data_IF_236160904428
#
_entry.id   IF_236160904428
#
_cell.length_a   1.000
_cell.length_b   1.000
_cell.length_c   1.000
_cell.angle_alpha   90.00
_cell.angle_beta   90.00
_cell.angle_gamma   90.00
#
_symmetry.space_group_name_H-M   'P 1'
#
loop_
_entity.id
_entity.type
_entity.pdbx_description
1 polymer ?
#
# COMPACT_ATOMS: atom_id res chain seq x y z
N UNK A 1 -6.14 65.04 -43.11
CA UNK A 1 -5.61 65.02 -42.15
C UNK A 1 -6.29 64.86 -40.87
N UNK A 2 -6.30 63.59 -40.57
CA UNK A 2 -6.65 63.05 -39.39
C UNK A 2 -6.47 61.40 -39.45
N UNK A 3 -5.30 61.33 -38.53
CA UNK A 3 -4.84 59.79 -38.45
C UNK A 3 -5.35 59.33 -37.03
N UNK A 4 -5.92 58.40 -37.27
CA UNK A 4 -6.50 57.38 -36.44
C UNK A 4 -6.14 56.52 -35.81
N UNK A 5 -5.49 56.51 -34.72
CA UNK A 5 -4.61 55.28 -34.14
C UNK A 5 -5.71 54.54 -33.51
N UNK A 6 -5.63 53.09 -33.91
CA UNK A 6 -6.13 52.38 -33.47
C UNK A 6 -4.78 51.32 -32.16
N UNK A 7 -5.55 51.86 -30.84
CA UNK A 7 -4.66 51.03 -29.91
C UNK A 7 -5.26 49.53 -29.55
N UNK A 8 -4.24 48.79 -29.82
CA UNK A 8 -4.75 47.58 -29.72
C UNK A 8 -4.49 47.36 -28.07
N UNK A 9 -5.34 46.81 -27.45
CA UNK A 9 -4.92 46.62 -25.56
C UNK A 9 -4.98 44.88 -25.81
N UNK A 10 -4.17 44.70 -25.35
CA UNK A 10 -3.79 42.99 -25.32
C UNK A 10 -3.99 43.19 -24.11
N UNK A 11 -5.29 41.88 -23.88
CA UNK A 11 -5.52 41.35 -22.51
C UNK A 11 -4.64 40.03 -21.92
N UNK A 12 -3.85 40.11 -20.96
CA UNK A 12 -2.67 39.36 -20.62
C UNK A 12 -3.92 38.42 -19.59
N UNK A 13 -4.64 37.29 -19.87
CA UNK A 13 -5.42 36.73 -18.99
C UNK A 13 -4.11 35.65 -18.06
N UNK A 14 -3.79 35.88 -17.43
CA UNK A 14 -2.99 35.41 -16.45
C UNK A 14 -3.96 34.11 -15.80
N UNK A 15 -4.12 33.38 -16.32
CA UNK A 15 -4.78 32.14 -15.63
C UNK A 15 -3.65 31.37 -14.26
N UNK A 16 -3.67 31.88 -13.07
CA UNK A 16 -3.21 31.60 -11.65
C UNK A 16 -3.69 30.07 -11.74
N UNK A 17 -2.44 29.27 -11.32
CA UNK A 17 -3.13 27.67 -11.55
C UNK A 17 -3.30 27.95 -9.94
N UNK A 18 -4.52 27.06 -9.89
CA UNK A 18 -5.18 26.58 -8.80
C UNK A 18 -4.49 25.13 -8.13
N UNK A 19 -3.14 25.00 -7.56
CA UNK A 19 -3.08 23.85 -7.30
C UNK A 19 -3.14 23.69 -5.84
N UNK A 20 -4.59 23.82 -5.56
CA UNK A 20 -5.27 23.57 -4.33
C UNK A 20 -4.39 22.39 -3.69
N UNK A 21 -3.58 21.96 -2.89
CA UNK A 21 -3.42 20.93 -1.96
C UNK A 21 -4.84 21.11 -0.74
N UNK A 22 -5.38 19.78 -1.45
CA UNK A 22 -6.44 19.42 -0.36
C UNK A 22 -6.17 19.19 1.01
N UNK A 23 -5.98 20.20 1.88
CA UNK A 23 -5.37 19.69 3.37
C UNK A 23 -6.95 18.64 3.78
N UNK A 24 -6.21 17.52 4.17
CA UNK A 24 -7.22 16.44 4.42
C UNK A 24 -7.52 16.89 6.32
N UNK A 25 -9.33 16.70 6.48
CA UNK A 25 -9.40 17.00 7.92
C UNK A 25 -9.10 15.46 8.68
N UNK A 26 -8.28 16.21 10.08
CA UNK A 26 -7.47 15.35 10.70
C UNK A 26 -8.22 14.10 11.36
N UNK A 27 -9.98 13.84 11.10
CA UNK A 27 -10.44 13.01 11.90
C UNK A 27 -10.60 11.63 10.92
N UNK A 28 -9.60 11.97 9.63
CA UNK A 28 -9.91 10.39 8.64
C UNK A 28 -8.29 9.92 9.22
N UNK A 29 -8.57 8.62 9.97
CA UNK A 29 -7.50 7.67 10.66
C UNK A 29 -6.95 6.64 9.40
N UNK A 30 -6.11 7.32 8.02
CA UNK A 30 -5.74 6.50 7.30
C UNK A 30 -6.23 6.54 6.21
N UNK A 31 -5.82 6.25 5.12
CA UNK A 31 -6.49 6.07 3.20
C UNK A 31 -8.06 5.03 3.40
N UNK A 32 -8.85 6.12 2.50
CA UNK A 32 -9.85 5.45 2.30
C UNK A 32 -10.02 4.90 0.96
N UNK A 33 -11.03 4.12 0.79
CA UNK A 33 -11.25 3.54 -1.30
C UNK A 33 -11.33 4.84 -1.98
N UNK A 34 -10.47 4.74 -2.74
CA UNK A 34 -10.41 5.84 -3.90
C UNK A 34 -8.97 6.83 -3.60
N UNK A 35 -8.66 6.61 -2.28
CA UNK A 35 -7.85 7.66 -1.94
C UNK A 35 -6.58 7.89 -2.87
N UNK A 36 -5.82 8.50 -3.33
CA UNK A 36 -4.28 8.69 -3.73
C UNK A 36 -3.49 8.56 -2.28
N UNK A 37 -2.77 7.60 -2.86
CA UNK A 37 -1.51 7.33 -1.62
C UNK A 37 0.03 8.33 -2.09
N UNK A 38 0.16 8.99 -1.02
CA UNK A 38 1.54 9.66 -0.97
C UNK A 38 2.42 8.68 -1.60
N UNK A 39 3.31 8.99 -1.57
CA UNK A 39 4.96 8.38 -1.75
C UNK A 39 5.37 8.51 -0.56
N UNK A 40 6.18 7.22 -0.30
CA UNK A 40 6.85 7.00 0.95
C UNK A 40 8.35 6.42 0.27
N UNK A 41 9.18 5.97 1.38
CA UNK A 41 10.77 5.90 1.13
C UNK A 41 11.05 4.26 2.27
N UNK A 42 11.02 3.46 2.09
CA UNK A 42 11.24 2.75 3.51
C UNK A 42 12.93 1.98 3.10
N UNK A 43 13.45 0.93 3.88
CA UNK A 43 14.64 0.32 3.89
C UNK A 43 13.92 -0.80 3.17
N UNK A 44 14.55 -1.73 2.53
CA UNK A 44 13.98 -3.66 2.25
C UNK A 44 15.44 -3.79 3.10
N UNK A 45 14.72 -5.07 2.83
CA UNK A 45 15.80 -6.27 3.70
C UNK A 45 16.71 -6.67 2.77
N UNK A 46 17.06 -6.30 1.39
CA UNK A 46 18.01 -6.62 0.47
C UNK A 46 18.85 -5.05 0.59
N UNK A 47 18.62 -4.78 1.83
CA UNK A 47 19.24 -3.01 1.78
C UNK A 47 19.41 -2.07 1.09
N UNK A 48 18.79 -2.36 -0.04
CA UNK A 48 17.97 -0.96 -0.73
C UNK A 48 16.86 -0.57 -0.50
N UNK A 49 16.83 0.92 -0.93
CA UNK A 49 15.43 1.98 -0.56
C UNK A 49 14.36 1.72 -1.17
N UNK A 50 13.20 1.55 -1.36
CA UNK A 50 12.29 0.95 -2.12
C UNK A 50 11.29 2.09 -2.14
N UNK A 51 10.59 2.56 -2.49
CA UNK A 51 9.41 3.74 -2.87
C UNK A 51 8.00 3.10 -3.49
N UNK A 52 7.08 3.83 -3.20
CA UNK A 52 5.72 3.28 -3.76
C UNK A 52 6.63 4.00 -5.35
N UNK A 53 6.87 5.14 -5.51
CA UNK A 53 7.14 5.70 -7.18
C UNK A 53 8.46 4.89 -7.90
N UNK A 54 8.73 3.85 -7.41
CA UNK A 54 9.53 2.73 -7.86
C UNK A 54 8.68 1.74 -8.99
N UNK A 55 7.79 1.56 -8.43
CA UNK A 55 6.56 0.95 -8.85
C UNK A 55 5.64 2.00 -9.83
N UNK A 56 5.79 3.11 -10.93
CA UNK A 56 5.16 3.42 -11.65
C UNK A 56 5.24 2.51 -12.72
N UNK A 57 5.49 1.41 -13.53
CA UNK A 57 5.65 1.10 -14.58
C UNK A 57 4.51 -0.01 -14.15
N UNK A 58 4.10 -0.54 -12.48
CA UNK A 58 3.64 -1.59 -12.31
C UNK A 58 1.57 -0.62 -12.80
N UNK A 59 0.95 -2.10 -12.98
CA UNK A 59 -0.58 -1.37 -13.00
C UNK A 59 -1.42 -1.28 -11.46
N UNK A 60 -0.38 -1.94 -10.56
CA UNK A 60 -1.12 -1.32 -9.15
C UNK A 60 -0.04 -2.28 -8.27
N UNK A 61 -0.59 -2.52 -7.08
CA UNK A 61 0.31 -2.96 -6.02
C UNK A 61 -0.56 -3.57 -5.19
N UNK A 62 -0.15 -5.09 -4.41
CA UNK A 62 -1.13 -5.84 -3.10
C UNK A 62 -0.03 -5.15 -2.32
N UNK A 63 -0.48 -3.92 -1.54
CA UNK A 63 0.84 -3.98 0.02
C UNK A 63 0.26 -4.30 0.60
N UNK A 64 0.90 -5.04 1.78
CA UNK A 64 0.47 -5.72 3.40
C UNK A 64 1.56 -5.09 4.60
N UNK A 65 1.05 -5.41 5.25
CA UNK A 65 1.63 -4.82 6.32
C UNK A 65 1.61 -6.17 7.67
N UNK A 66 2.08 -7.26 7.64
CA UNK A 66 2.82 -7.97 8.24
C UNK A 66 3.68 -7.94 9.34
N UNK A 67 4.12 -9.13 9.85
CA UNK A 67 5.08 -9.35 11.07
C UNK A 67 6.30 -10.41 10.89
N UNK A 68 7.03 -10.48 11.78
CA UNK A 68 7.97 -12.11 12.04
C UNK A 68 7.21 -12.88 13.32
N UNK A 69 6.86 -11.48 13.89
CA UNK A 69 6.62 -12.51 15.38
C UNK A 69 4.72 -13.24 15.77
N UNK A 70 4.02 -12.50 14.67
CA UNK A 70 2.34 -12.21 14.47
C UNK A 70 2.47 -13.90 14.25
N UNK A 71 1.69 -14.71 14.57
CA UNK A 71 1.06 -16.13 14.32
C UNK A 71 0.23 -15.94 13.18
N UNK A 72 -0.33 -15.01 12.87
CA UNK A 72 -1.25 -15.04 11.96
C UNK A 72 -0.51 -14.50 10.59
N UNK A 73 0.37 -13.28 10.75
CA UNK A 73 1.41 -13.11 9.90
C UNK A 73 1.97 -14.27 9.15
N UNK A 74 2.46 -15.23 9.90
CA UNK A 74 3.35 -16.37 9.61
C UNK A 74 2.22 -17.31 9.01
N UNK A 75 1.34 -17.77 9.80
CA UNK A 75 0.52 -18.69 8.45
C UNK A 75 -0.24 -17.96 6.73
N UNK A 76 0.07 -16.56 6.73
CA UNK A 76 -0.03 -15.90 5.53
C UNK A 76 1.12 -15.67 5.05
N UNK A 77 2.55 -16.36 5.21
CA UNK A 77 3.56 -16.03 4.39
C UNK A 77 3.38 -17.03 2.87
N UNK A 78 2.97 -18.27 2.65
CA UNK A 78 2.93 -18.90 1.47
C UNK A 78 2.10 -18.43 0.70
N UNK A 79 0.52 -17.89 1.26
CA UNK A 79 -0.45 -17.40 0.58
C UNK A 79 0.33 -15.80 0.02
N UNK A 80 1.28 -15.09 0.44
CA UNK A 80 1.65 -13.81 -0.01
C UNK A 80 3.01 -14.34 -0.92
N UNK A 81 3.52 -15.23 -1.06
CA UNK A 81 4.48 -15.46 -2.25
C UNK A 81 3.73 -16.26 -2.87
N UNK A 82 2.61 -16.68 -3.21
CA UNK A 82 1.82 -17.23 -3.99
C UNK A 82 0.99 -16.20 -5.22
N UNK A 83 0.47 -15.20 -4.16
CA UNK A 83 -0.17 -13.80 -4.69
C UNK A 83 0.61 -12.92 -5.30
N UNK A 84 2.09 -13.30 -5.16
CA UNK A 84 3.39 -12.22 -5.61
C UNK A 84 3.55 -13.23 -6.82
N UNK A 85 3.70 -14.50 -6.90
CA UNK A 85 4.27 -14.85 -8.30
C UNK A 85 2.85 -15.33 -9.21
N UNK A 86 1.83 -15.22 -8.89
CA UNK A 86 0.13 -15.22 -9.39
C UNK A 86 0.21 -13.50 -10.27
N UNK A 87 0.65 -12.79 -9.25
CA UNK A 87 0.02 -11.40 -9.97
C UNK A 87 0.82 -10.05 -10.26
N UNK A 88 2.63 -10.23 -9.99
CA UNK A 88 3.72 -9.72 -10.20
C UNK A 88 3.43 -9.93 -11.93
N UNK A 89 3.29 -11.00 -12.47
CA UNK A 89 3.99 -10.80 -14.44
C UNK A 89 2.74 -10.69 -14.31
N UNK A 90 1.08 -9.91 -14.22
CA UNK A 90 -0.08 -9.15 -14.68
C UNK A 90 0.37 -7.82 -14.31
N UNK A 91 1.30 -7.35 -13.28
CA UNK A 91 1.29 -5.55 -12.79
C UNK A 91 1.11 -5.11 -11.72
N UNK A 92 1.06 -6.53 -10.85
CA UNK A 92 0.48 -6.30 -9.08
C UNK A 92 1.19 -6.79 -8.57
N UNK A 93 2.64 -6.79 -7.97
CA UNK A 93 3.58 -7.55 -7.50
C UNK A 93 3.30 -7.17 -5.81
N UNK A 94 3.35 -7.94 -5.02
CA UNK A 94 2.98 -7.70 -3.87
C UNK A 94 4.45 -6.63 -3.06
N UNK A 95 4.08 -6.13 -2.02
CA UNK A 95 4.75 -4.98 -1.16
C UNK A 95 4.68 -5.28 0.18
N UNK A 96 5.64 -6.19 0.80
CA UNK A 96 5.35 -6.14 1.83
C UNK A 96 6.14 -5.39 3.23
N UNK A 97 5.05 -4.83 4.33
CA UNK A 97 5.82 -4.06 5.23
C UNK A 97 5.68 -4.45 6.66
N UNK A 98 6.89 -4.07 7.43
CA UNK A 98 6.85 -4.45 8.67
C UNK A 98 6.31 -3.61 9.50
N UNK A 99 5.70 -2.64 10.30
CA UNK A 99 5.80 -1.34 11.24
C UNK A 99 5.55 -1.68 12.69
N UNK A 100 6.06 -2.97 12.92
CA UNK A 100 6.11 -3.43 14.26
C UNK A 100 7.01 -2.60 14.87
N UNK A 101 7.45 -2.48 15.98
CA UNK A 101 8.14 -1.98 17.05
C UNK A 101 9.49 -3.50 18.16
N UNK A 102 10.37 -3.54 17.01
CA UNK A 102 11.49 -4.44 17.60
C UNK A 102 11.45 -4.63 18.95
N UNK A 103 11.46 -2.95 20.22
CA UNK A 103 11.71 -3.07 21.31
C UNK A 103 10.65 -4.09 22.31
N UNK A 104 9.72 -4.38 21.80
CA UNK A 104 8.42 -5.10 21.93
C UNK A 104 8.50 -6.80 21.61
N UNK A 105 9.16 -6.74 20.13
CA UNK A 105 9.21 -8.37 19.88
C UNK A 105 10.46 -8.44 18.86
N UNK A 106 11.73 -9.08 19.43
CA UNK A 106 13.15 -8.84 18.78
C UNK A 106 13.03 -9.62 17.14
N UNK A 107 11.64 -10.11 17.20
CA UNK A 107 11.89 -11.08 15.84
C UNK A 107 11.64 -10.26 14.58
N UNK A 108 10.45 -9.35 14.89
CA UNK A 108 10.10 -7.86 14.00
C UNK A 108 12.07 -7.08 14.00
N UNK A 109 12.77 -7.23 14.30
CA UNK A 109 13.86 -5.79 14.12
C UNK A 109 14.32 -6.77 12.82
N UNK A 110 14.73 -5.52 12.20
CA UNK A 110 15.68 -5.40 10.53
C UNK A 110 16.23 -6.74 10.56
N UNK A 111 17.16 -7.07 11.18
CA UNK A 111 17.98 -8.42 10.79
C UNK A 111 17.24 -9.62 10.72
N UNK A 112 16.50 -9.94 11.86
CA UNK A 112 15.29 -10.59 11.92
C UNK A 112 14.78 -11.04 10.04
N UNK A 113 14.19 -10.02 10.26
CA UNK A 113 13.48 -9.93 9.16
C UNK A 113 14.15 -10.23 7.62
N UNK A 114 15.68 -9.97 7.37
CA UNK A 114 16.48 -10.37 6.63
C UNK A 114 16.08 -11.67 6.99
N UNK A 115 16.91 -12.47 7.74
CA UNK A 115 17.45 -14.01 7.93
C UNK A 115 15.42 -14.85 7.51
N UNK A 116 14.01 -13.89 8.04
CA UNK A 116 13.00 -14.51 7.48
C UNK A 116 12.59 -14.34 6.08
N UNK A 117 13.04 -13.07 5.24
CA UNK A 117 12.97 -12.80 4.18
C UNK A 117 13.54 -14.20 2.92
N UNK A 118 15.56 -14.31 3.87
CA UNK A 118 15.92 -15.02 3.05
C UNK A 118 15.21 -16.86 3.30
N UNK A 119 15.06 -17.04 4.49
CA UNK A 119 14.74 -18.46 4.98
C UNK A 119 13.21 -19.21 4.05
N UNK A 120 12.54 -17.74 3.71
CA UNK A 120 11.26 -18.36 3.09
C UNK A 120 11.58 -17.60 1.69
N UNK A 121 12.57 -17.16 1.01
CA UNK A 121 13.06 -17.01 -0.32
C UNK A 121 11.73 -15.81 -0.57
N UNK A 122 11.38 -15.36 0.23
CA UNK A 122 10.70 -13.65 -0.23
C UNK A 122 10.70 -13.47 -1.77
N UNK A 123 9.82 -13.60 -2.50
CA UNK A 123 9.72 -13.49 -3.85
C UNK A 123 9.30 -11.62 -4.16
N UNK A 124 9.03 -11.29 -3.19
CA UNK A 124 8.88 -9.58 -2.73
C UNK A 124 9.64 -8.47 -2.27
N UNK A 125 9.68 -7.26 -2.13
CA UNK A 125 9.87 -6.44 -1.31
C UNK A 125 9.57 -6.23 -0.06
N UNK A 126 10.48 -6.62 0.74
CA UNK A 126 10.01 -6.54 2.37
C UNK A 126 10.86 -5.41 3.02
N UNK A 127 10.09 -4.66 3.49
CA UNK A 127 10.71 -2.98 3.76
C UNK A 127 10.13 -2.98 5.42
N UNK A 128 11.00 -2.20 5.96
CA UNK A 128 11.00 -1.99 7.21
C UNK A 128 10.50 -0.51 7.47
N UNK A 129 9.05 -0.11 8.09
CA UNK A 129 8.51 0.57 8.84
C UNK A 129 8.87 1.64 9.83
N UNK A 130 10.43 1.93 9.99
CA UNK A 130 11.22 2.29 11.67
C UNK A 130 10.35 3.38 12.11
N UNK A 131 9.73 3.97 12.17
CA UNK A 131 8.72 5.17 12.06
C UNK A 131 7.33 4.68 11.99
N UNK A 132 7.26 3.91 11.87
CA UNK A 132 5.52 3.51 11.55
C UNK A 132 4.83 4.62 10.89
N UNK A 133 5.55 5.59 10.04
CA UNK A 133 4.33 6.76 9.64
C UNK A 133 3.62 6.22 8.72
N UNK A 134 4.20 5.69 7.96
CA UNK A 134 3.71 4.66 6.36
C UNK A 134 2.39 3.88 6.62
N UNK A 135 2.83 3.40 8.54
CA UNK A 135 1.07 2.79 8.73
C UNK A 135 0.28 2.90 9.07
N UNK A 136 0.51 4.30 9.72
CA UNK A 136 -0.21 5.51 10.05
C UNK A 136 -1.05 6.07 9.26
N UNK A 137 -0.15 6.61 7.92
CA UNK A 137 -0.60 7.32 6.88
C UNK A 137 -1.60 6.18 6.07
N UNK A 138 -1.83 4.92 6.01
CA UNK A 138 -2.27 3.74 5.73
C UNK A 138 -3.62 3.50 6.65
N UNK A 139 -3.68 4.17 7.83
CA UNK A 139 -4.51 3.31 8.91
C UNK A 139 -4.72 2.04 9.33
N UNK A 140 -3.06 1.44 9.05
CA UNK A 140 -3.42 0.12 8.88
C UNK A 140 -3.49 0.24 10.90
N UNK A 141 -4.40 -1.22 11.17
CA UNK A 141 -4.22 -1.31 12.59
C UNK A 141 -3.96 -2.94 12.65
N UNK A 142 -3.47 -3.62 12.20
CA UNK A 142 -3.04 -5.58 12.01
C UNK A 142 -1.98 -6.19 11.33
N UNK A 143 -1.55 -7.05 11.75
CA UNK A 143 -0.41 -7.55 11.12
C UNK A 143 -1.44 -9.12 10.97
N UNK A 144 -1.86 -9.61 9.22
CA UNK A 144 -1.86 -9.07 8.32
C UNK A 144 -2.53 -8.19 8.31
N UNK A 145 -2.68 -7.09 7.22
CA UNK A 145 -3.35 -6.17 6.93
C UNK A 145 -3.18 -5.63 5.35
N UNK A 146 -4.02 -5.92 4.48
CA UNK A 146 -4.20 -5.72 3.15
C UNK A 146 -4.87 -4.24 2.54
N UNK A 147 -3.70 -4.03 1.41
CA UNK A 147 -4.92 -2.49 0.87
C UNK A 147 -3.85 -2.80 -1.15
N UNK A 148 -5.16 -3.04 -1.90
CA UNK A 148 -4.43 -3.43 -3.38
C UNK A 148 -5.00 -1.99 -3.65
N UNK A 149 -3.62 -1.59 -4.55
CA UNK A 149 -3.62 -0.59 -5.56
C UNK A 149 -3.84 -0.36 -6.82
N UNK A 150 -4.43 0.54 -7.17
CA UNK A 150 -4.51 0.56 -8.74
C UNK A 150 -4.47 1.95 -9.13
N UNK A 151 -3.04 1.63 -10.08
CA UNK A 151 -2.63 3.06 -10.90
C UNK A 151 -3.59 3.65 -11.64
N UNK A 152 -4.04 4.95 -11.25
CA UNK A 152 -4.28 5.67 -12.22
C UNK A 152 -3.86 6.99 -12.57
N UNK A 153 -3.47 6.78 -14.14
CA UNK A 153 -2.18 8.07 -14.35
C UNK A 153 -1.16 7.70 -13.45
N UNK A 154 -0.44 9.43 -12.63
CA UNK A 154 0.75 9.02 -11.71
C UNK A 154 0.11 8.52 -10.52
N UNK A 155 -0.95 8.53 -10.07
CA UNK A 155 -1.29 8.53 -8.92
C UNK A 155 -1.51 6.71 -8.52
N UNK A 156 -1.45 6.00 -7.71
CA UNK A 156 -1.71 4.82 -6.58
C UNK A 156 -3.11 5.19 -5.86
N UNK A 157 -4.48 5.02 -6.30
CA UNK A 157 -5.75 4.65 -5.59
C UNK A 157 -5.66 3.44 -5.08
N UNK A 158 -6.63 3.54 -3.73
CA UNK A 158 -6.80 2.39 -2.71
C UNK A 158 -7.87 2.15 -3.14
N UNK A 159 -8.10 0.77 -3.86
CA UNK A 159 -9.25 -0.22 -4.49
C UNK A 159 -9.81 -1.16 -3.34
N UNK A 160 -8.82 -1.80 -2.27
CA UNK A 160 -9.38 -2.46 -1.05
C UNK A 160 -8.63 -2.67 0.07
N UNK A 161 -9.18 -2.78 0.94
CA UNK A 161 -8.77 -2.51 2.38
C UNK A 161 -9.00 -3.87 2.94
N UNK A 162 -8.30 -4.82 3.60
CA UNK A 162 -8.78 -5.76 4.72
C UNK A 162 -8.09 -7.23 4.61
N UNK A 163 -8.90 -8.00 4.80
CA UNK A 163 -8.00 -9.40 4.92
C UNK A 163 -7.94 -9.99 3.49
N UNK A 164 -6.76 -11.27 3.72
CA UNK A 164 -6.50 -11.70 2.26
C UNK A 164 -7.55 -12.64 1.79
N UNK A 165 -7.66 -13.05 2.49
CA UNK A 165 -9.10 -14.25 2.33
C UNK A 165 -9.92 -14.24 3.90
N UNK A 166 -10.95 -15.38 3.91
CA UNK A 166 -12.05 -15.50 4.92
C UNK A 166 -11.14 -16.70 5.35
N UNK A 167 -10.11 -16.84 5.34
CA UNK A 167 -9.48 -18.29 6.46
C UNK A 167 -8.03 -17.49 6.69
N UNK A 168 -8.07 -17.33 7.99
CA UNK A 168 -6.67 -16.70 9.20
C UNK A 168 -5.84 -17.39 9.09
N UNK A 169 -6.38 -18.13 9.30
CA UNK A 169 -4.83 -19.61 10.00
C UNK A 169 -4.79 -20.81 9.12
N UNK A 170 -5.75 -21.09 8.65
CA UNK A 170 -5.92 -22.80 7.87
C UNK A 170 -6.59 -22.63 6.71
N UNK A 171 -5.33 -22.75 5.48
CA UNK A 171 -5.50 -22.22 3.97
C UNK A 171 -6.15 -23.36 3.42
N UNK A 172 -6.73 -24.55 4.46
CA UNK A 172 -7.42 -24.95 3.52
C UNK A 172 -9.49 -24.99 3.92
N UNK A 173 -9.03 -23.70 4.59
CA UNK A 173 -10.69 -23.39 4.86
C UNK A 173 -10.79 -22.33 3.86
N UNK A 174 -10.23 -22.04 3.23
CA UNK A 174 -10.38 -20.68 1.98
C UNK A 174 -11.70 -20.86 1.61
N UNK A 175 -13.04 -19.86 1.48
CA UNK A 175 -13.89 -19.99 0.30
C UNK A 175 -14.31 -18.89 0.09
N UNK A 176 -13.43 -17.89 0.23
CA UNK A 176 -13.41 -16.47 -0.59
C UNK A 176 -12.07 -15.71 -0.55
N UNK A 177 -11.82 -15.43 -1.59
CA UNK A 177 -10.03 -14.91 -1.76
C UNK A 177 -10.10 -13.00 -2.43
N UNK A 178 -10.45 -12.84 -1.26
CA UNK A 178 -10.79 -11.19 -1.54
C UNK A 178 -9.82 -10.74 -2.56
N UNK A 179 -8.37 -11.07 -1.66
CA UNK A 179 -7.45 -10.24 -2.27
C UNK A 179 -7.26 -10.60 -3.95
N UNK A 180 -7.22 -11.69 -4.16
CA UNK A 180 -7.76 -12.39 -5.56
C UNK A 180 -8.62 -11.63 -6.49
N UNK A 181 -9.71 -11.89 -6.12
CA UNK A 181 -11.13 -11.56 -6.78
C UNK A 181 -10.88 -9.82 -7.03
N UNK A 182 -10.47 -8.83 -5.67
CA UNK A 182 -10.15 -7.53 -6.08
C UNK A 182 -9.29 -7.64 -7.08
N UNK A 183 -8.00 -7.75 -7.23
CA UNK A 183 -6.83 -7.74 -8.80
C UNK A 183 -7.20 -8.11 -9.92
N UNK A 184 -7.80 -9.40 -9.76
CA UNK A 184 -8.40 -9.80 -10.90
C UNK A 184 -9.75 -9.30 -12.11
N UNK A 185 -10.65 -8.48 -11.05
CA UNK A 185 -11.49 -7.12 -11.29
C UNK A 185 -11.09 -6.15 -11.84
N UNK A 186 -9.66 -5.94 -11.33
CA UNK A 186 -8.82 -4.22 -11.44
C UNK A 186 -8.63 -4.92 -13.03
N UNK A 187 -7.96 -5.91 -13.54
CA UNK A 187 -7.59 -6.31 -14.48
C UNK A 187 -8.16 -6.47 -15.63
N UNK A 188 -9.04 -6.81 -14.99
CA UNK A 188 -10.17 -6.71 -16.15
C UNK A 188 -11.21 -5.55 -16.23
N UNK A 189 -10.85 -4.45 -15.65
CA UNK A 189 -11.54 -3.21 -15.39
C UNK A 189 -12.84 -3.22 -15.04
N UNK A 190 -12.99 -4.11 -14.47
CA UNK A 190 -14.26 -4.23 -13.25
C UNK A 190 -14.34 -3.50 -12.14
N UNK A 191 -15.21 -3.17 -11.45
CA UNK A 191 -15.30 -2.66 -10.08
C UNK A 191 -14.99 -2.93 -9.20
N UNK A 192 -14.57 -3.53 -7.74
CA UNK A 192 -14.25 -4.46 -6.47
C UNK A 192 -15.16 -3.91 -5.95
N UNK A 193 -16.26 -4.98 -6.04
CA UNK A 193 -17.65 -4.96 -5.39
C UNK A 193 -17.85 -5.08 -3.90
N UNK A 194 -16.91 -6.45 -2.91
CA UNK A 194 -16.32 -6.34 -1.92
C UNK A 194 -14.75 -5.34 -1.53
N UNK A 195 -14.74 -4.02 -1.39
CA UNK A 195 -13.80 -3.28 -1.67
C UNK A 195 -13.23 -3.40 0.35
N UNK A 196 -14.12 -3.52 0.83
CA UNK A 196 -13.52 -3.46 2.30
C UNK A 196 -13.81 -4.58 3.33
N UNK A 197 -12.68 -5.46 4.22
CA UNK A 197 -13.35 -6.38 4.90
C UNK A 197 -12.67 -6.08 6.24
N UNK A 198 -13.04 -6.80 7.11
CA UNK A 198 -12.72 -6.85 8.73
C UNK A 198 -11.30 -7.54 8.25
N UNK A 199 -10.01 -6.45 8.43
CA UNK A 199 -8.75 -7.95 9.35
C UNK A 199 -9.00 -8.44 10.15
N UNK A 200 -7.96 -9.98 10.24
CA UNK A 200 -8.24 -10.82 11.15
C UNK A 200 -6.53 -10.94 11.69
N UNK A 201 -5.68 -10.12 12.63
CA UNK A 201 -4.54 -10.75 12.79
C UNK A 201 -4.29 -9.59 14.63
N UNK A 202 -3.00 -9.76 14.57
CA UNK A 202 -2.26 -9.04 15.83
C UNK A 202 -2.10 -7.85 15.51
N UNK A 203 -2.47 -7.13 16.40
CA UNK A 203 -2.37 -5.61 16.32
C UNK A 203 -1.04 -5.00 16.33
N UNK A 204 -0.81 -3.89 15.29
CA UNK A 204 0.17 -3.45 15.08
C UNK A 204 1.07 -3.11 16.63
N UNK A 205 2.60 -2.80 16.67
CA UNK A 205 2.60 -2.78 17.76
C UNK A 205 3.34 -1.48 17.82
N UNK A 206 2.64 -0.53 18.59
CA UNK A 206 2.92 1.30 18.11
C UNK A 206 4.39 1.56 19.01
N UNK A 207 5.15 2.27 18.97
CA UNK A 207 5.95 2.98 19.65
C UNK A 207 5.24 3.71 20.55
N UNK A 208 6.06 3.96 21.72
CA UNK A 208 5.72 4.72 22.67
C UNK A 208 5.62 6.31 21.90
N UNK A 209 4.49 7.47 22.06
CA UNK A 209 4.21 8.38 21.50
C UNK A 209 3.90 8.54 19.92
N UNK A 210 3.60 7.12 19.38
CA UNK A 210 2.86 7.13 18.04
C UNK A 210 1.60 7.12 18.28
#
# INVERSE_FOLDING_TARGET
MTRIRVALLAFWLAAAGWAGATDRPADQRGYNIGDAVADFRLKSTEGSVVSLSDYRSSKGLIVVFTANHCPFAKAYEDRLIALDRKYRPAGFPVLAINPNDPSVYEEDSFENMKVRARAKSYPFAYLFDETQQVAQAFGATRTPHVFVLHRSGERFLVQYIGAIDDSSQDPSGVTKRYVEDAVNNLLTGKPVMLNVTKSVGCAIHWKENN
#
